data_IF_867701398316
#
_entry.id   IF_867701398316
#
_cell.length_a   1.000
_cell.length_b   1.000
_cell.length_c   1.000
_cell.angle_alpha   90.00
_cell.angle_beta   90.00
_cell.angle_gamma   90.00
#
_symmetry.space_group_name_H-M   'P 1'
#
loop_
_entity.id
_entity.type
_entity.pdbx_description
1 polymer ?
#
# COMPACT_ATOMS: atom_id res chain seq x y z
N UNK A 1 17.50 31.19 -44.19
CA UNK A 1 16.49 30.67 -43.57
C UNK A 1 16.80 29.38 -43.12
N UNK A 2 17.31 29.23 -41.95
CA UNK A 2 17.61 28.09 -41.52
C UNK A 2 16.66 26.73 -40.63
N UNK A 3 16.11 26.16 -41.34
CA UNK A 3 14.83 25.48 -40.99
C UNK A 3 15.36 24.53 -39.85
N UNK A 4 15.40 24.52 -38.46
CA UNK A 4 15.37 23.55 -37.12
C UNK A 4 14.53 22.23 -37.50
N UNK A 5 14.48 21.54 -37.60
CA UNK A 5 13.46 20.57 -37.57
C UNK A 5 13.59 20.32 -36.53
N UNK A 6 12.90 20.97 -35.33
CA UNK A 6 12.64 19.63 -34.06
C UNK A 6 12.04 18.41 -34.50
N UNK A 7 12.86 17.52 -34.10
CA UNK A 7 12.93 16.26 -33.51
C UNK A 7 11.82 15.92 -32.68
N UNK A 8 10.69 14.77 -32.67
CA UNK A 8 10.09 14.37 -31.78
C UNK A 8 10.40 13.70 -30.69
N UNK A 9 10.18 14.01 -29.06
CA UNK A 9 10.97 13.14 -28.41
C UNK A 9 10.93 11.55 -29.03
N UNK A 10 12.50 11.41 -28.66
CA UNK A 10 12.41 9.36 -28.90
C UNK A 10 12.08 8.63 -28.01
N UNK A 11 10.82 8.51 -28.26
CA UNK A 11 10.25 7.28 -27.55
C UNK A 11 11.19 6.25 -26.75
N UNK A 12 11.38 6.46 -25.67
CA UNK A 12 12.50 5.45 -25.44
C UNK A 12 11.39 3.90 -25.26
N UNK A 13 12.39 3.15 -25.35
CA UNK A 13 12.35 0.98 -25.75
C UNK A 13 11.98 1.08 -24.61
N UNK A 14 10.55 1.35 -23.98
CA UNK A 14 9.98 0.91 -22.54
C UNK A 14 9.46 -0.50 -22.86
N UNK A 15 10.17 -1.57 -21.71
CA UNK A 15 9.66 -2.84 -21.84
C UNK A 15 8.11 -2.98 -21.59
N UNK A 16 7.88 -3.69 -22.45
CA UNK A 16 6.26 -4.23 -22.20
C UNK A 16 5.81 -5.42 -21.69
N UNK A 17 4.86 -4.58 -20.58
CA UNK A 17 4.31 -5.30 -19.31
C UNK A 17 2.10 -5.93 -19.83
N UNK A 18 2.11 -7.22 -20.09
CA UNK A 18 0.50 -7.44 -19.77
C UNK A 18 -0.24 -6.41 -18.94
N UNK A 19 0.38 -6.22 -17.57
CA UNK A 19 -0.42 -5.20 -17.15
C UNK A 19 0.58 -3.90 -15.93
N UNK A 20 -0.13 -3.03 -16.44
CA UNK A 20 0.38 -2.03 -15.68
C UNK A 20 -0.25 -1.34 -14.54
N UNK A 21 -0.26 -1.37 -13.33
CA UNK A 21 -0.54 -0.48 -12.20
C UNK A 21 -0.55 0.43 -11.59
N UNK A 22 -0.99 1.87 -11.75
CA UNK A 22 -0.53 3.44 -11.69
C UNK A 22 -1.40 3.07 -9.78
N UNK A 23 -0.18 3.64 -9.02
CA UNK A 23 0.12 3.79 -7.85
C UNK A 23 0.10 2.49 -6.97
N UNK A 24 1.09 2.85 -6.15
CA UNK A 24 2.02 1.85 -4.85
C UNK A 24 1.33 2.19 -3.39
N UNK A 25 -0.04 2.13 -3.44
CA UNK A 25 -0.52 1.80 -2.57
C UNK A 25 -1.36 0.21 -2.02
N UNK A 26 -1.70 0.09 -1.13
CA UNK A 26 -2.60 -0.76 -0.59
C UNK A 26 -3.15 -1.72 -1.79
N UNK A 27 -3.94 -1.28 -2.48
CA UNK A 27 -4.74 -1.05 -3.56
C UNK A 27 -4.23 -2.24 -4.62
N UNK A 28 -2.91 -1.49 -5.19
CA UNK A 28 -2.16 -1.77 -6.35
C UNK A 28 -1.42 -2.89 -5.93
N UNK A 29 -0.76 -2.92 -4.59
CA UNK A 29 -0.34 -4.16 -4.46
C UNK A 29 -1.12 -5.63 -4.17
N UNK A 30 -2.64 -4.97 -3.58
CA UNK A 30 -3.27 -6.31 -3.39
C UNK A 30 -3.87 -6.46 -4.53
N UNK A 31 -3.72 -5.77 -5.72
CA UNK A 31 -4.35 -6.07 -7.24
C UNK A 31 -3.38 -6.78 -7.80
N UNK A 32 -2.11 -6.54 -8.02
CA UNK A 32 -1.28 -7.29 -8.31
C UNK A 32 -1.05 -8.27 -7.69
N UNK A 33 -1.03 -8.66 -6.32
CA UNK A 33 -1.04 -10.13 -6.04
C UNK A 33 -2.05 -10.99 -6.26
N UNK A 34 -2.74 -10.09 -6.02
CA UNK A 34 -4.35 -10.92 -6.79
C UNK A 34 -4.44 -11.27 -7.86
N UNK A 35 -3.84 -10.61 -8.91
CA UNK A 35 -3.55 -10.95 -10.39
C UNK A 35 -2.24 -12.23 -10.81
N UNK A 36 -1.36 -12.15 -10.12
CA UNK A 36 -0.70 -13.15 -10.20
C UNK A 36 -1.17 -14.51 -9.24
N UNK A 37 -1.65 -14.20 -8.50
CA UNK A 37 -2.62 -15.63 -7.75
C UNK A 37 -3.28 -16.18 -8.67
N UNK A 38 -3.42 -15.61 -9.93
CA UNK A 38 -4.77 -16.27 -11.07
C UNK A 38 -3.89 -16.65 -12.00
N UNK A 39 -2.62 -15.71 -12.42
CA UNK A 39 -2.42 -15.78 -14.13
C UNK A 39 -0.10 -15.59 -13.35
N UNK A 40 0.11 -16.54 -12.83
CA UNK A 40 1.42 -16.00 -12.30
C UNK A 40 2.21 -15.48 -13.93
N UNK A 41 1.90 -16.00 -14.74
CA UNK A 41 3.41 -15.54 -15.98
C UNK A 41 2.85 -14.08 -16.66
N UNK A 42 1.73 -13.63 -15.70
CA UNK A 42 1.33 -12.14 -15.97
C UNK A 42 2.43 -11.17 -15.64
N UNK A 43 3.28 -10.33 -16.55
CA UNK A 43 4.33 -9.28 -16.54
C UNK A 43 3.25 -7.96 -16.18
N UNK A 44 3.55 -7.36 -14.81
CA UNK A 44 3.09 -6.36 -14.26
C UNK A 44 4.93 -5.50 -13.90
N UNK A 45 4.27 -4.15 -13.89
CA UNK A 45 5.10 -3.32 -13.62
C UNK A 45 3.67 -2.31 -12.70
N UNK A 46 4.35 -1.92 -11.58
CA UNK A 46 3.15 -0.85 -10.49
C UNK A 46 4.40 -0.02 -10.45
N UNK A 47 4.15 1.61 -10.65
CA UNK A 47 4.10 2.87 -11.24
C UNK A 47 3.97 3.63 -10.06
N UNK A 48 4.59 4.38 -9.03
CA UNK A 48 3.98 5.26 -8.06
C UNK A 48 4.81 6.29 -8.23
N UNK A 49 3.84 7.34 -8.02
CA UNK A 49 4.12 8.84 -7.73
C UNK A 49 5.19 9.38 -7.24
N UNK A 50 4.85 8.06 -5.79
CA UNK A 50 5.85 9.21 -4.66
C UNK A 50 7.37 8.35 -4.72
N UNK A 51 8.18 8.92 -3.65
CA UNK A 51 9.89 8.27 -3.21
C UNK A 51 9.19 6.78 -2.80
N UNK A 52 8.52 6.41 -1.96
CA UNK A 52 7.84 5.45 -1.24
C UNK A 52 6.35 4.76 -1.72
N UNK A 53 6.70 3.42 -1.39
CA UNK A 53 5.20 2.38 -1.44
C UNK A 53 4.66 2.49 -0.21
N UNK A 54 3.04 2.12 -0.46
CA UNK A 54 2.04 2.01 0.88
C UNK A 54 1.07 3.26 0.51
N UNK A 55 1.19 4.39 -0.54
CA UNK A 55 0.17 5.61 -0.37
C UNK A 55 -0.27 6.03 0.76
N UNK A 56 -1.43 6.04 1.32
CA UNK A 56 -2.02 6.57 2.74
C UNK A 56 -1.41 5.63 3.82
N UNK A 57 -1.21 4.30 3.63
CA UNK A 57 -0.25 3.96 4.90
C UNK A 57 0.91 4.38 4.72
N UNK A 58 1.31 5.28 5.60
CA UNK A 58 2.55 5.90 6.01
C UNK A 58 2.44 5.77 7.73
N UNK A 59 3.47 5.63 7.44
CA UNK A 59 4.60 5.31 9.05
C UNK A 59 6.06 6.55 8.88
N UNK A 60 6.09 6.86 10.19
CA UNK A 60 7.37 7.72 10.25
C UNK A 60 7.97 7.50 11.25
N UNK A 61 9.42 7.25 11.26
CA UNK A 61 10.23 6.73 12.44
C UNK A 61 10.86 7.93 13.27
N UNK A 62 9.99 8.01 14.52
CA UNK A 62 10.80 9.87 15.23
C UNK A 62 11.97 9.76 15.21
N UNK A 63 12.97 10.99 14.98
CA UNK A 63 13.90 10.69 15.23
C UNK A 63 14.83 11.23 17.05
N UNK A 64 14.26 10.00 17.72
CA UNK A 64 13.90 9.46 19.15
C UNK A 64 15.65 9.12 19.37
N UNK A 65 16.20 9.31 20.18
CA UNK A 65 17.65 8.64 20.88
C UNK A 65 16.75 7.40 21.52
N UNK A 66 15.35 7.14 21.64
CA UNK A 66 15.36 5.97 22.67
C UNK A 66 14.27 5.36 21.49
N UNK A 67 14.73 3.50 20.88
CA UNK A 67 13.92 2.84 20.19
C UNK A 67 12.68 2.94 20.45
N UNK A 68 11.82 3.53 19.79
CA UNK A 68 10.20 3.35 19.71
C UNK A 68 10.29 1.93 18.88
N UNK A 69 9.61 1.34 19.09
CA UNK A 69 9.82 -0.56 18.55
C UNK A 69 8.05 0.16 17.49
N UNK A 70 8.35 0.59 16.37
CA UNK A 70 7.57 0.36 15.66
C UNK A 70 7.40 2.29 14.99
N UNK A 71 7.52 2.47 14.13
CA UNK A 71 6.72 3.94 13.21
C UNK A 71 5.59 4.57 13.52
N UNK A 72 5.51 6.10 13.95
CA UNK A 72 4.11 6.36 14.26
C UNK A 72 3.82 6.56 12.67
N UNK A 73 2.56 5.77 12.56
CA UNK A 73 1.54 5.97 11.65
C UNK A 73 0.92 7.00 11.68
N UNK A 74 1.44 7.87 10.65
CA UNK A 74 1.13 9.86 10.30
C UNK A 74 -0.31 9.11 9.22
N UNK A 75 -1.07 7.94 8.57
CA UNK A 75 -1.77 8.03 7.81
C UNK A 75 -2.84 6.55 8.34
N UNK A 76 -3.27 5.83 7.96
CA UNK A 76 -4.13 5.05 8.28
C UNK A 76 -3.39 4.02 8.92
N UNK A 77 -4.49 4.26 10.51
CA UNK A 77 -4.04 3.75 11.66
C UNK A 77 -4.99 2.45 12.13
N UNK A 78 -6.39 2.51 11.78
CA UNK A 78 -7.20 1.46 12.74
C UNK A 78 -7.46 0.67 11.73
N UNK A 79 -8.15 -0.95 12.20
CA UNK A 79 -8.93 -1.60 11.83
C UNK A 79 -10.43 -1.96 12.36
N UNK A 80 -11.19 -1.35 11.45
CA UNK A 80 -13.03 -2.16 12.53
C UNK A 80 -12.96 -3.12 12.50
N UNK A 81 -12.63 -4.19 13.53
CA UNK A 81 -13.13 -5.34 13.21
C UNK A 81 -14.50 -6.08 12.96
N UNK A 82 -14.88 -7.07 12.00
CA UNK A 82 -16.00 -7.25 11.81
C UNK A 82 -16.91 -6.16 10.06
N UNK A 83 -16.28 -5.08 10.04
CA UNK A 83 -16.32 -4.57 9.02
C UNK A 83 -15.09 -4.02 7.62
N UNK A 84 -13.69 -4.74 8.10
CA UNK A 84 -12.81 -5.12 7.36
C UNK A 84 -12.28 -6.64 7.26
N UNK A 85 -13.07 -7.51 6.69
CA UNK A 85 -13.14 -8.56 6.55
C UNK A 85 -11.42 -9.44 6.03
N UNK A 86 -11.39 -8.31 4.61
CA UNK A 86 -10.22 -8.53 4.01
C UNK A 86 -8.98 -8.17 4.50
N UNK A 87 -8.90 -7.01 5.58
CA UNK A 87 -8.24 -6.19 6.11
C UNK A 87 -7.61 -7.37 7.00
N UNK A 88 -8.66 -7.91 7.75
CA UNK A 88 -8.10 -9.09 8.86
C UNK A 88 -7.64 -10.15 8.26
N UNK A 89 -8.02 -11.05 7.38
CA UNK A 89 -8.07 -11.97 6.50
C UNK A 89 -5.99 -11.57 6.24
N UNK A 90 -5.85 -10.52 5.25
CA UNK A 90 -4.22 -10.23 5.04
C UNK A 90 -3.51 -10.22 5.92
N UNK A 91 -4.12 -9.70 7.24
CA UNK A 91 -3.31 -9.47 8.57
C UNK A 91 -2.89 -10.68 9.25
N UNK A 92 -3.99 -11.32 9.10
CA UNK A 92 -3.55 -12.77 9.48
C UNK A 92 -2.56 -13.89 9.10
N UNK A 93 -3.26 -13.86 7.21
CA UNK A 93 -2.05 -14.09 6.33
C UNK A 93 -0.46 -14.25 6.29
N UNK A 94 0.11 -12.59 6.67
CA UNK A 94 1.25 -12.63 7.22
C UNK A 94 1.81 -12.74 8.29
N UNK A 95 1.07 -13.38 9.81
CA UNK A 95 1.32 -13.03 10.79
C UNK A 95 1.49 -12.83 11.57
N UNK A 96 0.57 -11.23 11.67
CA UNK A 96 1.03 -9.77 11.89
C UNK A 96 0.05 -9.70 13.15
N UNK A 97 0.24 -9.35 14.44
CA UNK A 97 -0.13 -9.33 15.71
C UNK A 97 -1.55 -8.40 15.49
N UNK A 98 -2.47 -8.47 16.37
CA UNK A 98 -3.60 -6.90 16.57
C UNK A 98 -3.56 -6.82 17.65
N UNK A 99 -3.80 -5.57 18.32
CA UNK A 99 -3.43 -5.00 19.49
C UNK A 99 -4.77 -4.13 19.31
N UNK A 100 -5.59 -3.88 20.64
CA UNK A 100 -6.95 -3.20 20.95
C UNK A 100 -6.20 -1.62 20.97
N UNK A 101 -6.94 -0.67 20.36
CA UNK A 101 -6.68 0.70 20.73
C UNK A 101 -7.13 0.91 21.59
N UNK A 102 -6.52 1.59 22.92
CA UNK A 102 -7.16 1.92 23.98
C UNK A 102 -7.24 3.27 23.72
N UNK A 103 -8.10 3.76 23.98
CA UNK A 103 -8.41 5.33 24.30
C UNK A 103 -7.98 5.32 25.99
N UNK A 104 -7.03 6.56 25.71
CA UNK A 104 -6.72 7.06 27.09
C UNK A 104 -7.90 8.43 27.29
N UNK A 105 -8.47 8.96 28.40
CA UNK A 105 -9.20 9.82 28.40
C UNK A 105 -8.23 11.06 29.06
N UNK A 106 -8.92 12.41 28.73
CA UNK A 106 -7.81 13.71 28.83
C UNK A 106 -7.12 13.55 30.59
N UNK A 107 -8.43 12.61 31.33
CA UNK A 107 -8.14 12.61 32.59
C UNK A 107 -7.10 11.44 33.44
N UNK A 108 -6.12 10.59 32.14
CA UNK A 108 -5.72 9.72 32.31
C UNK A 108 -6.69 8.27 32.56
N UNK A 109 -8.02 8.24 32.74
CA UNK A 109 -8.67 7.21 32.98
C UNK A 109 -9.00 6.18 31.82
N UNK A 110 -7.95 5.12 32.01
CA UNK A 110 -9.00 4.17 31.03
C UNK A 110 -10.31 3.56 31.30
N UNK A 111 -11.11 3.72 29.81
CA UNK A 111 -12.65 3.31 30.06
C UNK A 111 -13.40 2.03 30.64
N UNK A 112 -13.50 2.12 32.03
CA UNK A 112 -13.95 0.54 32.45
C UNK A 112 -15.73 0.72 32.27
N UNK A 113 -15.64 0.32 31.26
CA UNK A 113 -17.42 -0.43 30.83
C UNK A 113 -18.49 1.05 30.47
N UNK A 114 -18.27 1.10 29.44
CA UNK A 114 -20.27 1.25 29.12
C UNK A 114 -19.97 0.75 27.79
N UNK A 115 -20.74 -0.47 27.62
CA UNK A 115 -20.83 -1.91 27.25
C UNK A 115 -22.08 -1.98 26.11
N UNK A 116 -22.87 -0.69 25.54
CA UNK A 116 -24.26 -1.04 25.18
C UNK A 116 -23.75 -0.30 23.68
N UNK A 117 -23.39 0.82 23.88
CA UNK A 117 -23.14 1.51 22.86
C UNK A 117 -21.98 0.99 21.91
N UNK A 118 -21.11 0.95 22.20
CA UNK A 118 -19.44 -0.03 21.87
C UNK A 118 -20.06 -0.97 20.74
N UNK A 119 -20.81 -2.17 21.17
CA UNK A 119 -21.02 -2.86 20.12
C UNK A 119 -21.90 -3.13 19.01
N UNK A 120 -22.18 -1.72 18.72
CA UNK A 120 -22.35 -1.00 17.44
C UNK A 120 -21.78 -0.51 16.69
N UNK A 121 -20.39 -0.11 17.32
CA UNK A 121 -19.55 0.03 16.21
C UNK A 121 -18.56 -0.54 16.43
N UNK A 122 -18.13 -1.77 15.45
CA UNK A 122 -17.27 -2.58 16.19
C UNK A 122 -15.68 -2.46 16.25
N UNK A 123 -14.71 -3.29 17.03
CA UNK A 123 -14.05 -3.42 17.74
C UNK A 123 -12.73 -2.45 16.98
N UNK A 124 -12.46 -0.98 17.48
CA UNK A 124 -11.02 -0.76 17.02
C UNK A 124 -9.56 -1.29 17.18
N UNK A 125 -8.83 -2.22 16.12
CA UNK A 125 -7.88 -2.57 16.18
C UNK A 125 -6.72 -2.20 15.89
N UNK A 126 -5.36 -2.35 15.94
CA UNK A 126 -4.33 -1.65 14.79
C UNK A 126 -3.17 -2.95 15.19
N UNK A 127 -2.74 -2.98 14.12
CA UNK A 127 -1.56 -4.14 13.33
C UNK A 127 -0.31 -3.44 14.49
N UNK A 128 0.40 -4.37 15.57
CA UNK A 128 1.31 -4.13 16.70
C UNK A 128 3.02 -3.22 16.01
N UNK A 129 2.75 -3.78 14.70
CA UNK A 129 3.95 -3.57 14.07
C UNK A 129 4.08 -2.29 13.33
N UNK A 130 2.81 -1.73 13.55
CA UNK A 130 2.06 -0.62 12.14
C UNK A 130 1.56 -1.23 11.23
N UNK A 131 0.29 -0.44 10.69
CA UNK A 131 0.02 -1.37 9.48
C UNK A 131 0.60 -1.32 8.48
N UNK A 132 1.58 -0.25 8.34
CA UNK A 132 2.79 -0.38 7.09
C UNK A 132 3.97 -1.70 6.95
N UNK A 133 3.78 -2.85 8.22
CA UNK A 133 4.05 -3.64 8.20
C UNK A 133 3.64 -4.51 6.88
N UNK A 134 1.95 -4.64 6.69
CA UNK A 134 1.26 -5.15 5.69
C UNK A 134 1.70 -4.35 4.40
N UNK A 135 2.49 -3.55 4.06
CA UNK A 135 2.62 -3.05 3.22
C UNK A 135 4.29 -3.74 2.96
N UNK A 136 5.34 -3.79 3.99
CA UNK A 136 6.02 -4.52 4.13
C UNK A 136 6.12 -6.07 3.11
N UNK A 137 5.11 -6.76 4.05
CA UNK A 137 4.69 -8.01 3.57
C UNK A 137 4.58 -8.10 2.26
N UNK A 138 3.14 -7.26 1.25
CA UNK A 138 2.98 -7.65 0.24
C UNK A 138 4.24 -7.03 -0.82
N UNK A 139 4.94 -6.02 -0.10
CA UNK A 139 6.42 -5.62 -1.44
C UNK A 139 7.35 -7.04 -1.19
N UNK A 140 7.05 -7.54 -0.17
CA UNK A 140 8.45 -8.23 0.28
C UNK A 140 7.79 -9.82 -0.80
N UNK A 141 6.47 -10.18 -0.90
CA UNK A 141 5.99 -11.06 -1.67
C UNK A 141 6.12 -11.11 -3.03
N UNK A 142 5.64 -10.29 -3.31
CA UNK A 142 5.82 -9.30 -4.85
C UNK A 142 7.07 -9.43 -5.39
N UNK A 143 7.87 -9.05 -4.99
CA UNK A 143 9.60 -8.90 -5.26
C UNK A 143 10.31 -10.18 -5.16
N UNK A 144 9.64 -10.92 -4.57
CA UNK A 144 9.86 -12.65 -4.85
C UNK A 144 9.21 -13.26 -6.58
N UNK A 145 8.39 -12.62 -6.60
CA UNK A 145 7.68 -13.15 -8.15
C UNK A 145 8.25 -12.57 -9.19
N UNK A 146 8.83 -13.57 -9.94
CA UNK A 146 8.93 -12.58 -11.50
C UNK A 146 7.31 -13.25 -12.22
N UNK A 147 6.54 -11.72 -12.65
CA UNK A 147 7.60 -10.86 -13.52
C UNK A 147 6.81 -9.47 -12.88
N UNK A 148 7.11 -9.14 -11.78
CA UNK A 148 6.89 -8.25 -11.34
C UNK A 148 7.58 -6.91 -10.70
N UNK A 149 7.23 -5.82 -11.64
CA UNK A 149 8.33 -4.41 -11.34
C UNK A 149 7.56 -3.59 -10.50
N UNK A 150 8.23 -2.99 -9.62
CA UNK A 150 7.68 -1.72 -8.85
C UNK A 150 8.79 -0.28 -8.93
N UNK A 151 8.12 0.43 -9.42
CA UNK A 151 8.89 1.49 -9.82
C UNK A 151 8.01 2.64 -9.15
N UNK A 152 9.15 3.48 -7.85
CA UNK A 152 8.78 4.30 -7.51
C UNK A 152 9.48 5.80 -7.94
N UNK A 153 9.18 7.41 -7.62
CA UNK A 153 8.81 8.14 -8.62
C UNK A 153 9.07 8.42 -10.17
N UNK A 154 7.93 7.81 -10.29
CA UNK A 154 7.03 7.73 -11.36
C UNK A 154 5.76 8.01 -11.92
N UNK A 155 5.49 9.24 -11.60
CA UNK A 155 4.19 9.93 -11.75
C UNK A 155 3.72 10.00 -13.20
N UNK A 156 2.80 9.00 -13.24
CA UNK A 156 2.25 8.47 -14.68
C UNK A 156 1.06 10.15 -14.76
N UNK A 157 1.36 11.01 -16.19
CA UNK A 157 1.05 12.27 -16.10
C UNK A 157 -0.07 11.93 -17.55
N UNK A 158 -0.42 11.04 -18.56
CA UNK A 158 -0.83 10.36 -19.47
C UNK A 158 -1.09 9.02 -19.69
N UNK A 159 -2.38 8.77 -20.32
CA UNK A 159 -2.40 7.21 -20.54
C UNK A 159 -3.14 7.72 -22.08
N UNK A 160 -2.75 6.96 -22.90
CA UNK A 160 -3.46 6.73 -24.13
C UNK A 160 -3.34 5.70 -24.78
N UNK A 161 -4.91 5.09 -25.52
CA UNK A 161 -4.94 4.30 -25.86
C UNK A 161 -4.59 4.47 -27.59
N UNK A 162 -3.76 3.14 -27.57
CA UNK A 162 -3.11 3.06 -29.54
C UNK A 162 -3.58 1.80 -29.80
N UNK A 163 -4.56 2.16 -31.17
CA UNK A 163 -5.32 0.87 -31.54
C UNK A 163 -3.92 -0.13 -32.21
N UNK A 164 -4.03 -1.48 -31.67
CA UNK A 164 -3.17 -2.51 -32.14
C UNK A 164 -3.41 -2.77 -33.66
N UNK A 165 -2.52 -2.24 -34.70
CA UNK A 165 -2.60 -3.02 -35.73
C UNK A 165 -3.05 -4.48 -35.86
N UNK A 166 -3.55 -4.98 -36.26
CA UNK A 166 -4.20 -6.39 -36.10
C UNK A 166 -3.15 -7.62 -36.90
#
# INVERSE_FOLDING_TARGET
VSSSSTSAPQEGAGRAYDVIIVGGGLSGLVAARSILERRPDTTICILEAQNRIGGRVQATTPKSTEPLTGGVETGAAWIFKGLNPRMEKLVAEFGLDLVQQRELHEDGSTDSVNSIARVRRGEHVRVKQGLHAVIGKLVSELSKTTPCDILTNHPVKQISHIDGSA
#
